data_IF_679702123234
#
_entry.id   IF_679702123234
#
_cell.length_a   1.000
_cell.length_b   1.000
_cell.length_c   1.000
_cell.angle_alpha   90.00
_cell.angle_beta   90.00
_cell.angle_gamma   90.00
#
_symmetry.space_group_name_H-M   'P 1'
#
loop_
_entity.id
_entity.type
_entity.pdbx_description
1 polymer ?
#
# COMPACT_ATOMS: atom_id res chain seq x y z
N UNK A 1 -13.66 -2.75 24.90
CA UNK A 1 -12.66 -1.77 24.54
C UNK A 1 -11.41 -2.23 23.96
N UNK A 2 -11.52 -2.43 22.49
CA UNK A 2 -10.57 -3.05 21.59
C UNK A 2 -9.42 -2.18 21.80
N UNK A 3 -8.39 -3.06 22.44
CA UNK A 3 -7.06 -2.86 21.87
C UNK A 3 -6.26 -4.56 21.82
N UNK A 4 -6.42 -4.88 20.81
CA UNK A 4 -5.05 -6.00 21.03
C UNK A 4 -4.93 -5.95 19.60
N UNK A 5 -4.18 -5.36 18.88
CA UNK A 5 -3.16 -5.71 17.52
C UNK A 5 -2.12 -5.07 17.38
N UNK A 6 -1.01 -4.85 18.51
CA UNK A 6 0.59 -4.16 18.28
C UNK A 6 0.92 -4.15 17.27
N UNK A 7 0.68 -5.12 16.43
CA UNK A 7 1.73 -5.27 15.06
C UNK A 7 0.37 -5.19 13.66
N UNK A 8 1.05 -4.25 12.97
CA UNK A 8 0.24 -3.30 12.12
C UNK A 8 -0.81 -4.29 11.03
N UNK A 9 -1.30 -4.62 11.77
CA UNK A 9 -2.70 -5.92 10.79
C UNK A 9 -3.38 -4.79 9.32
N UNK A 10 -2.50 -4.39 8.78
CA UNK A 10 -2.56 -4.10 7.04
C UNK A 10 -2.78 -5.23 6.34
N UNK A 11 -3.69 -5.73 6.38
CA UNK A 11 -4.19 -6.83 5.58
C UNK A 11 -4.17 -6.70 4.48
N UNK A 12 -3.47 -7.36 3.51
CA UNK A 12 -3.47 -7.24 2.10
C UNK A 12 -4.16 -6.54 0.98
N UNK A 13 -5.44 -6.51 1.80
CA UNK A 13 -6.22 -5.67 0.90
C UNK A 13 -6.77 -4.32 1.01
N UNK A 14 -5.97 -3.75 2.30
CA UNK A 14 -5.81 -2.80 2.76
C UNK A 14 -4.33 -2.16 2.26
N UNK A 15 -3.60 -2.66 1.93
CA UNK A 15 -2.55 -2.38 1.26
C UNK A 15 -2.83 -2.00 -0.18
N UNK A 16 -3.03 -3.02 -0.99
CA UNK A 16 -3.66 -2.69 -2.34
C UNK A 16 -4.64 -1.55 -2.24
N UNK A 17 -5.82 -1.76 -1.43
CA UNK A 17 -6.54 -0.05 -1.55
C UNK A 17 -5.72 1.38 -1.29
N UNK A 18 -4.62 1.02 -0.41
CA UNK A 18 -3.84 2.40 0.09
C UNK A 18 -2.80 2.90 -1.69
N UNK A 19 -2.61 1.39 -1.74
CA UNK A 19 -1.79 1.39 -3.28
C UNK A 19 -2.49 2.19 -4.42
N UNK A 20 -3.76 1.59 -4.65
CA UNK A 20 -4.48 2.45 -6.14
C UNK A 20 -4.68 3.53 -5.45
N UNK A 21 -5.48 3.95 -4.33
CA UNK A 21 -5.43 5.59 -3.92
C UNK A 21 -4.33 6.72 -4.32
N UNK A 22 -3.31 6.01 -3.50
CA UNK A 22 -1.85 6.83 -4.28
C UNK A 22 -1.29 6.51 -5.78
N UNK A 23 -1.60 5.54 -6.25
CA UNK A 23 -1.15 5.55 -7.97
C UNK A 23 -2.12 6.64 -8.62
N UNK A 24 -3.79 6.32 -8.41
CA UNK A 24 -4.43 7.45 -9.11
C UNK A 24 -4.52 8.78 -8.77
N UNK A 25 -3.51 9.43 -7.97
CA UNK A 25 -3.40 10.80 -7.83
C UNK A 25 -2.28 11.50 -8.93
N UNK A 26 -2.97 12.63 -9.61
CA UNK A 26 -1.74 13.10 -10.87
C UNK A 26 -0.51 12.71 -10.51
N UNK A 27 0.17 12.58 -11.30
CA UNK A 27 2.01 12.64 -10.91
C UNK A 27 2.22 11.40 -9.91
N UNK A 28 1.55 10.53 -9.75
CA UNK A 28 1.60 9.46 -8.91
C UNK A 28 3.01 9.21 -9.87
N UNK A 29 3.85 9.04 -8.59
CA UNK A 29 5.33 7.85 -8.87
C UNK A 29 4.82 6.70 -8.46
N UNK A 30 4.39 5.49 -9.18
CA UNK A 30 4.02 4.16 -9.76
C UNK A 30 5.26 3.59 -9.20
N UNK A 31 6.64 3.84 -9.54
CA UNK A 31 8.03 3.36 -9.69
C UNK A 31 8.18 3.34 -8.10
N UNK A 32 8.07 4.73 -7.06
CA UNK A 32 8.46 4.71 -5.93
C UNK A 32 7.41 3.78 -5.14
N UNK A 33 6.34 3.90 -5.53
CA UNK A 33 5.32 3.35 -4.62
C UNK A 33 5.40 1.74 -4.89
N UNK A 34 6.09 1.11 -6.18
CA UNK A 34 5.71 -0.18 -6.42
C UNK A 34 6.91 -0.82 -4.90
N UNK A 35 8.18 0.04 -4.70
CA UNK A 35 9.27 -0.19 -3.92
C UNK A 35 8.58 0.38 -2.67
N UNK A 36 7.99 1.06 -2.23
CA UNK A 36 7.09 1.08 -0.93
C UNK A 36 6.30 0.09 -0.55
N UNK A 37 5.98 -0.51 -1.53
CA UNK A 37 4.39 -2.02 -1.18
C UNK A 37 5.38 -2.65 -1.14
N UNK A 38 6.99 -2.70 -1.95
CA UNK A 38 7.23 -4.34 -2.01
C UNK A 38 6.60 -4.57 -3.46
N UNK A 39 5.95 -4.49 -4.28
CA UNK A 39 5.08 -4.78 -5.27
C UNK A 39 6.66 -5.04 -6.66
N UNK A 40 6.82 -6.27 -6.33
CA UNK A 40 7.80 -6.06 -8.22
C UNK A 40 7.06 -5.51 -9.31
N UNK A 41 7.92 -4.53 -9.81
CA UNK A 41 7.41 -3.77 -10.88
C UNK A 41 6.68 -4.91 -12.25
N UNK A 42 6.03 -4.87 -12.92
CA UNK A 42 5.52 -5.76 -14.02
C UNK A 42 6.38 -5.07 -15.29
N UNK A 43 7.83 -5.83 -15.47
CA UNK A 43 8.49 -5.31 -16.58
C UNK A 43 8.60 -6.26 -17.48
#
# INVERSE_FOLDING_TARGET
MESLMPWDARDTMSLRTEFVLFASQDGANIRSLCRHYGISPAT
#
